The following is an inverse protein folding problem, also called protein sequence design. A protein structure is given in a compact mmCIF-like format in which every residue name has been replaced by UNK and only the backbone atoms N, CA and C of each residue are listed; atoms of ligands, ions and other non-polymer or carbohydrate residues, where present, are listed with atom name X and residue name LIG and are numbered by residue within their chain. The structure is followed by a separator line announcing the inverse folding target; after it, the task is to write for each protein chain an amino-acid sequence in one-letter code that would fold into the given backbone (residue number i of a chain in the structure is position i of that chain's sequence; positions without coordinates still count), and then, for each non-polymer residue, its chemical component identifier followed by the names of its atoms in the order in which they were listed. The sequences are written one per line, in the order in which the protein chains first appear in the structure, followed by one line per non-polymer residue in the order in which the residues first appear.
data_IF_233040565912
#
_entry.id   IF_233040565912
#
_cell.length_a   1.000
_cell.length_b   1.000
_cell.length_c   1.000
_cell.angle_alpha   90.00
_cell.angle_beta   90.00
_cell.angle_gamma   90.00
#
_symmetry.space_group_name_H-M   'P 1'
#
loop_
_entity.id
_entity.type
_entity.pdbx_description
1 polymer ?
#
# COMPACT_ATOMS: atom_id res chain seq x y z
N UNK A 1 -12.41 6.62 23.97
CA UNK A 1 -12.44 7.19 22.41
C UNK A 1 -11.25 6.50 21.80
N UNK A 2 -11.68 6.04 20.98
CA UNK A 2 -10.67 5.24 19.94
C UNK A 2 -10.05 6.41 19.29
N UNK A 3 -8.87 6.65 19.88
CA UNK A 3 -7.62 7.69 19.03
C UNK A 3 -7.73 7.66 17.77
N UNK A 4 -8.05 8.44 16.69
CA UNK A 4 -7.86 8.33 15.65
C UNK A 4 -5.75 8.30 15.19
N UNK A 5 -5.50 7.29 14.99
CA UNK A 5 -3.76 7.24 14.63
C UNK A 5 -3.87 7.53 13.26
N UNK A 6 -2.34 8.16 13.30
CA UNK A 6 -1.71 8.71 11.89
C UNK A 6 -0.45 8.19 11.56
N UNK A 7 0.03 7.49 11.00
CA UNK A 7 1.13 7.10 10.54
C UNK A 7 1.77 7.18 9.07
N UNK A 8 3.07 7.85 8.76
CA UNK A 8 3.55 8.39 8.01
C UNK A 8 4.96 7.95 7.79
N UNK A 9 5.19 7.08 7.03
CA UNK A 9 6.11 6.28 6.70
C UNK A 9 6.87 6.28 5.01
N UNK A 10 8.37 6.43 5.03
CA UNK A 10 8.78 6.70 4.04
C UNK A 10 10.40 6.30 3.80
N UNK A 11 11.12 5.45 2.88
CA UNK A 11 11.84 5.27 2.51
C UNK A 11 12.52 5.51 0.84
N UNK A 12 14.01 5.50 0.83
CA UNK A 12 14.00 5.63 -0.15
C UNK A 12 16.09 5.10 -0.88
N UNK A 13 15.48 4.93 -2.43
CA UNK A 13 17.42 4.24 -2.88
C UNK A 13 17.81 4.69 -3.71
N UNK A 14 18.95 5.04 -3.82
CA UNK A 14 19.96 5.35 -4.75
C UNK A 14 20.97 4.68 -5.29
N UNK A 15 20.92 4.14 -6.60
CA UNK A 15 21.89 3.12 -7.13
C UNK A 15 22.91 4.25 -7.79
N UNK A 16 23.80 4.29 -7.38
CA UNK A 16 24.74 5.72 -7.70
C UNK A 16 25.81 5.01 -9.16
N UNK A 17 26.09 3.87 -9.50
CA UNK A 17 26.61 3.52 -10.62
C UNK A 17 25.44 3.33 -12.20
N UNK A 18 24.19 3.11 -11.40
CA UNK A 18 22.96 2.91 -12.94
C UNK A 18 22.49 4.33 -12.47
N UNK A 19 22.62 5.04 -11.77
CA UNK A 19 21.68 5.92 -11.81
C UNK A 19 20.26 5.80 -11.29
N UNK A 20 19.66 4.80 -11.03
CA UNK A 20 18.26 4.20 -10.61
C UNK A 20 18.07 4.65 -9.43
N UNK A 21 16.80 5.70 -9.11
CA UNK A 21 16.08 5.60 -8.08
C UNK A 21 15.15 4.75 -7.49
N UNK A 22 14.87 4.35 -6.68
CA UNK A 22 13.53 3.33 -5.92
C UNK A 22 12.84 4.23 -4.50
N UNK A 23 11.59 4.19 -4.58
CA UNK A 23 11.29 4.86 -2.98
C UNK A 23 9.60 4.39 -2.98
N UNK A 24 9.37 4.86 -1.48
CA UNK A 24 8.17 4.12 -1.43
C UNK A 24 7.85 5.02 0.22
N UNK A 25 6.20 5.45 -0.05
CA UNK A 25 5.96 6.31 0.92
C UNK A 25 4.56 5.81 1.28
N UNK A 26 4.20 5.25 2.51
CA UNK A 26 3.52 4.75 3.35
C UNK A 26 2.04 5.59 3.93
N UNK A 27 1.15 5.55 4.27
CA UNK A 27 0.33 6.46 4.85
C UNK A 27 -0.35 4.89 5.38
N UNK A 28 -0.87 5.38 6.60
CA UNK A 28 -1.81 4.22 7.65
C UNK A 28 -2.50 5.49 8.45
N UNK A 29 -4.07 4.92 8.17
CA UNK A 29 -4.98 6.30 9.15
C UNK A 29 -5.70 5.70 9.39
N UNK A 30 -6.09 5.78 10.88
CA UNK A 30 -7.13 4.87 11.18
C UNK A 30 -8.19 5.69 12.06
N UNK A 31 -9.38 5.63 11.48
CA UNK A 31 -11.09 6.67 11.89
C UNK A 31 -11.16 5.97 13.21
N UNK A 32 -12.12 6.68 13.94
CA UNK A 32 -12.54 6.40 14.88
C UNK A 32 -13.88 5.21 14.43
N UNK A 33 -14.28 4.93 13.67
CA UNK A 33 -15.22 4.02 13.12
C UNK A 33 -14.95 2.43 13.05
N UNK A 34 -14.17 2.19 13.04
CA UNK A 34 -13.29 0.84 13.00
C UNK A 34 -12.86 0.67 11.24
N UNK A 35 -12.64 1.82 10.83
CA UNK A 35 -11.88 2.11 9.74
C UNK A 35 -10.57 1.87 9.99
N UNK A 36 -9.79 1.50 8.30
CA UNK A 36 -8.68 1.96 8.22
C UNK A 36 -8.35 2.33 7.17
N UNK A 37 -7.50 3.66 6.48
CA UNK A 37 -7.17 3.68 5.26
C UNK A 37 -5.91 3.72 5.20
N UNK A 38 -5.43 2.77 3.91
CA UNK A 38 -3.95 2.14 3.98
C UNK A 38 -3.57 2.69 2.62
N UNK A 39 -2.66 3.66 2.31
CA UNK A 39 -1.92 4.33 0.87
C UNK A 39 -0.85 4.26 1.17
N UNK A 40 -0.22 3.42 -0.44
CA UNK A 40 1.11 3.52 -0.39
C UNK A 40 1.41 3.74 -1.93
N UNK A 41 2.50 4.37 -2.16
CA UNK A 41 3.12 5.05 -3.27
C UNK A 41 4.54 4.63 -3.61
N UNK A 42 5.06 4.06 -4.85
CA UNK A 42 6.14 3.62 -5.30
C UNK A 42 6.78 4.60 -6.36
N UNK A 43 8.17 4.93 -6.20
CA UNK A 43 9.02 5.13 -7.31
C UNK A 43 9.69 4.16 -7.66
N UNK A 44 10.16 3.73 -9.00
CA UNK A 44 10.47 2.61 -9.58
C UNK A 44 11.55 3.21 -11.00
N UNK A 45 12.69 3.85 -10.83
CA UNK A 45 12.82 4.04 -12.46
C UNK A 45 13.60 2.95 -13.26
N UNK A 46 13.86 1.76 -13.09
CA UNK A 46 13.89 0.33 -13.19
C UNK A 46 13.11 -0.56 -14.01
N UNK A 47 11.91 -0.36 -13.20
CA UNK A 47 10.69 -0.91 -13.20
C UNK A 47 10.05 -0.56 -14.55
N UNK A 48 9.00 -1.82 -14.51
CA UNK A 48 8.42 -1.95 -15.63
C UNK A 48 7.07 -0.59 -15.87
N UNK A 49 6.88 0.44 -14.77
CA UNK A 49 6.35 2.16 -14.66
C UNK A 49 7.34 2.62 -13.98
N UNK A 50 7.35 4.14 -14.07
CA UNK A 50 7.85 5.00 -13.33
C UNK A 50 7.43 4.72 -11.91
N UNK A 51 6.25 4.96 -11.51
CA UNK A 51 5.35 5.10 -10.59
C UNK A 51 4.57 3.87 -10.36
N UNK A 52 4.05 3.57 -9.16
CA UNK A 52 2.93 2.81 -8.98
C UNK A 52 2.06 3.64 -7.11
N UNK A 53 0.58 2.83 -7.23
CA UNK A 53 0.09 3.36 -6.23
C UNK A 53 -1.06 2.72 -5.72
N UNK A 54 -0.96 2.12 -4.65
CA UNK A 54 -2.39 1.16 -3.71
C UNK A 54 -3.22 1.99 -2.83
N UNK A 55 -4.31 1.77 -2.76
CA UNK A 55 -5.34 2.35 -1.64
C UNK A 55 -6.25 1.59 -1.56
N UNK A 56 -6.42 0.87 0.17
CA UNK A 56 -7.35 0.22 0.75
C UNK A 56 -7.85 0.82 1.79
N UNK A 57 -8.95 0.48 1.76
CA UNK A 57 -10.25 0.66 2.78
C UNK A 57 -10.79 0.08 3.29
N UNK A 58 -10.57 -0.64 4.77
CA UNK A 58 -10.84 -1.87 5.84
C UNK A 58 -11.84 -1.17 6.36
N UNK A 59 -12.52 -2.55 6.80
CA UNK A 59 -13.46 -2.18 7.86
C UNK A 59 -14.02 -3.38 8.35
N UNK A 60 -13.35 -3.46 9.92
CA UNK A 60 -13.99 -4.54 10.98
C UNK A 60 -15.11 -4.37 11.58
N UNK A 61 -15.94 -4.92 11.16
CA UNK A 61 -17.21 -5.46 10.68
C UNK A 61 -17.70 -6.04 11.59
N UNK A 62 -17.15 -7.34 12.10
CA UNK A 62 -17.23 -7.99 13.45
C UNK A 62 -15.78 -8.23 13.95
N UNK A 63 -15.68 -8.83 15.26
CA UNK A 63 -14.81 -9.64 15.73
C UNK A 63 -13.97 -10.47 14.80
N UNK A 64 -13.27 -10.41 14.40
CA UNK A 64 -12.66 -11.56 12.95
C UNK A 64 -13.43 -11.26 11.90
N UNK A 65 -13.72 -10.19 11.46
CA UNK A 65 -14.66 -10.06 10.41
C UNK A 65 -13.65 -9.13 9.99
N UNK A 66 -13.30 -8.56 8.66
CA UNK A 66 -13.15 -7.39 7.90
C UNK A 66 -13.49 -7.63 6.75
N UNK A 67 -13.87 -6.31 6.41
CA UNK A 67 -14.41 -6.06 4.67
C UNK A 67 -12.97 -4.86 3.93
N UNK A 68 -12.61 -4.94 2.96
CA UNK A 68 -11.90 -4.52 2.03
C UNK A 68 -12.43 -3.86 0.99
N UNK A 69 -11.91 -2.50 0.38
CA UNK A 69 -12.04 -2.15 -1.17
C UNK A 69 -10.86 -1.86 -1.19
N UNK A 70 -9.91 -1.86 -2.31
CA UNK A 70 -8.94 -1.48 -2.57
C UNK A 70 -8.89 -1.01 -4.14
N UNK A 71 -7.74 -0.20 -4.39
CA UNK A 71 -7.17 0.22 -6.10
C UNK A 71 -5.98 0.08 -5.93
N UNK A 72 -5.21 -0.05 -6.89
CA UNK A 72 -3.70 -0.40 -7.28
C UNK A 72 -3.79 0.02 -8.72
N UNK A 73 -3.02 0.96 -9.38
CA UNK A 73 -2.55 1.55 -10.13
C UNK A 73 -0.77 1.04 -9.96
N UNK A 74 -0.59 0.06 -11.78
CA UNK A 74 0.60 -0.79 -11.75
C UNK A 74 1.01 -1.40 -10.68
N UNK A 75 1.34 -2.49 -11.04
CA UNK A 75 1.25 -3.81 -10.54
C UNK A 75 2.63 -4.41 -9.51
N UNK A 76 2.55 -4.42 -8.61
CA UNK A 76 3.98 -4.88 -7.57
C UNK A 76 3.93 -6.12 -6.74
N UNK A 77 4.59 -6.61 -6.44
CA UNK A 77 4.65 -7.72 -5.82
C UNK A 77 4.60 -8.11 -4.24
N UNK A 78 4.65 -6.83 -3.44
CA UNK A 78 4.89 -6.71 -2.16
C UNK A 78 3.17 -6.10 -1.23
N UNK A 79 2.63 -6.76 -0.70
CA UNK A 79 1.45 -6.14 0.21
C UNK A 79 1.81 -4.46 0.66
N UNK A 80 1.24 -3.13 1.03
CA UNK A 80 1.08 -2.60 1.69
C UNK A 80 1.77 -2.67 2.74
N UNK A 81 2.37 -1.57 3.05
CA UNK A 81 3.23 -1.84 4.47
C UNK A 81 4.51 -2.85 4.66
N UNK A 82 4.90 -3.60 3.36
CA UNK A 82 6.18 -4.62 3.46
C UNK A 82 6.91 -3.08 2.10
N UNK A 83 8.54 -3.76 2.50
CA UNK A 83 9.20 -2.61 2.17
C UNK A 83 10.88 -3.84 1.57
N UNK A 84 10.01 -5.09 1.62
CA UNK A 84 11.09 -5.91 1.31
C UNK A 84 11.91 -5.90 -0.21
N UNK A 85 10.55 -5.60 -1.30
CA UNK A 85 11.06 -5.33 -2.68
C UNK A 85 10.34 -3.49 -3.07
N UNK A 86 11.01 -3.15 -3.58
CA UNK A 86 10.57 -1.56 -4.73
C UNK A 86 9.86 -1.86 -5.75
N UNK A 87 10.00 -2.87 -6.20
CA UNK A 87 10.03 -3.10 -8.13
C UNK A 87 8.80 -2.86 -8.04
N UNK A 88 8.40 -2.24 -9.07
CA UNK A 88 6.71 -1.89 -10.00
C UNK A 88 6.92 -3.18 -11.30
N UNK A 89 6.52 -4.26 -10.94
CA UNK A 89 6.38 -5.31 -12.21
C UNK A 89 5.56 -5.66 -13.13
N UNK A 90 4.39 -4.53 -12.92
CA UNK A 90 3.41 -4.26 -14.15
C UNK A 90 3.22 -3.26 -14.37
N UNK A 91 2.03 -2.99 -15.98
CA UNK A 91 1.63 -1.54 -15.98
C UNK A 91 -0.27 -1.92 -15.61
N UNK A 92 -0.47 -3.36 -15.08
CA UNK A 92 -2.41 -3.40 -15.10
C UNK A 92 -2.30 -2.91 -13.84
N UNK A 93 -3.78 -2.44 -13.75
CA UNK A 93 -4.20 -1.73 -12.72
C UNK A 93 -5.71 -2.43 -12.25
N UNK A 94 -5.76 -2.89 -11.14
CA UNK A 94 -6.13 -3.80 -10.44
C UNK A 94 -7.73 -3.15 -9.38
N UNK A 95 -8.92 -3.27 -9.44
CA UNK A 95 -9.80 -3.57 -8.15
C UNK A 95 -10.24 -4.54 -7.27
N UNK A 96 -9.81 -4.67 -6.30
CA UNK A 96 -10.17 -5.55 -5.17
C UNK A 96 -11.64 -5.05 -4.17
N UNK A 97 -11.96 -5.93 -3.65
CA UNK A 97 -12.74 -6.14 -2.60
C UNK A 97 -13.37 -7.66 -1.90
N UNK A 98 -13.40 -7.37 -0.80
CA UNK A 98 -13.04 -9.11 -0.32
C UNK A 98 -13.50 -8.92 1.13
N UNK A 99 -13.91 -9.92 2.04
CA UNK A 99 -14.11 -10.20 2.89
C UNK A 99 -12.93 -11.04 3.96
N UNK A 100 -12.33 -10.48 5.09
CA UNK A 100 -11.09 -11.32 5.66
C UNK A 100 -11.86 -11.79 7.02
N UNK A 101 -11.51 -13.43 6.95
CA UNK A 101 -11.94 -13.83 8.23
C UNK A 101 -10.75 -14.70 9.00
N UNK A 102 -11.32 -14.76 10.28
CA UNK A 102 -10.23 -15.12 11.05
C UNK A 102 -11.07 -16.45 11.82
N UNK A 103 -10.33 -17.23 12.58
CA UNK A 103 -10.55 -18.64 13.36
C UNK A 103 -9.76 -19.07 14.51
#
# INVERSE_FOLDING_TARGET
EEDTEFILSAHAEYAMLTGVYMGVATLVYDFEEDMTLLLEVRVDTDGAAVYSGEVKLEYAVAENTDIYVGFEYNDWDDDINDWDEYAIVGTDSTVTAGIDVTF
#
